data_IF_106370517243
#
_entry.id   IF_106370517243
#
_cell.length_a   1.000
_cell.length_b   1.000
_cell.length_c   1.000
_cell.angle_alpha   90.00
_cell.angle_beta   90.00
_cell.angle_gamma   90.00
#
_symmetry.space_group_name_H-M   'P 1'
#
loop_
_entity.id
_entity.type
_entity.pdbx_description
1 polymer ?
#
# COMPACT_ATOMS: atom_id res chain seq x y z
N UNK A 1 -2.58 8.47 9.57
CA UNK A 1 -0.96 8.31 8.97
C UNK A 1 -1.63 7.86 7.95
N UNK A 2 -2.59 6.91 6.95
CA UNK A 2 -2.78 6.72 5.59
C UNK A 2 -3.15 7.41 4.76
N UNK A 3 -4.09 8.83 5.85
CA UNK A 3 -4.83 9.96 5.01
C UNK A 3 -3.25 10.90 5.17
N UNK A 4 -2.38 11.25 5.38
CA UNK A 4 -1.18 11.91 5.42
C UNK A 4 -0.20 11.75 4.38
N UNK A 5 -0.17 10.10 4.38
CA UNK A 5 0.75 9.61 3.21
C UNK A 5 -0.03 9.61 1.92
N UNK A 6 -1.49 9.67 1.64
CA UNK A 6 -2.45 9.91 0.13
C UNK A 6 -2.01 11.13 0.25
N UNK A 7 -2.16 12.17 0.95
CA UNK A 7 -1.86 13.51 0.87
C UNK A 7 -0.52 14.21 0.60
N UNK A 8 0.53 13.14 0.80
CA UNK A 8 1.65 13.74 0.63
C UNK A 8 2.32 13.54 -0.95
N UNK A 9 1.59 12.01 -1.50
CA UNK A 9 1.63 11.44 -2.59
C UNK A 9 0.85 12.68 -3.69
N UNK A 10 -0.35 12.80 -3.30
CA UNK A 10 -1.11 13.32 -4.33
C UNK A 10 -0.65 15.10 -4.46
N UNK A 11 -0.23 15.79 -3.17
CA UNK A 11 0.35 17.21 -3.31
C UNK A 11 1.51 17.13 -3.92
N UNK A 12 2.72 15.71 -3.69
CA UNK A 12 3.68 16.02 -5.09
C UNK A 12 3.50 15.73 -6.31
N UNK A 13 2.00 14.90 -6.66
CA UNK A 13 2.48 14.96 -7.83
C UNK A 13 1.22 16.11 -8.34
N UNK A 14 0.16 16.89 -7.98
CA UNK A 14 0.03 18.20 -7.94
C UNK A 14 0.97 19.45 -8.28
N UNK A 15 1.96 19.39 -7.72
CA UNK A 15 3.10 20.18 -7.52
C UNK A 15 3.91 20.18 -8.85
N UNK A 16 4.10 18.78 -9.28
CA UNK A 16 4.74 18.49 -11.33
C UNK A 16 3.90 18.90 -11.97
N UNK A 17 2.66 19.47 -11.69
CA UNK A 17 1.69 20.06 -12.52
C UNK A 17 0.43 19.05 -13.28
N UNK A 18 0.28 17.55 -12.17
CA UNK A 18 -0.71 16.86 -12.30
C UNK A 18 -2.44 17.27 -11.97
N UNK A 19 -2.99 16.97 -12.96
CA UNK A 19 -4.25 16.95 -12.63
C UNK A 19 -4.73 16.23 -11.27
N UNK A 20 -5.84 17.35 -10.90
CA UNK A 20 -6.86 16.62 -9.12
C UNK A 20 -6.71 15.19 -9.82
N UNK A 21 -7.34 14.62 -10.24
CA UNK A 21 -7.77 13.04 -10.72
C UNK A 21 -6.41 12.31 -11.16
N UNK A 22 -5.35 12.67 -11.85
CA UNK A 22 -4.52 12.25 -12.30
C UNK A 22 -3.93 11.98 -10.85
N UNK A 23 -3.09 12.68 -10.02
CA UNK A 23 -2.74 12.68 -8.65
C UNK A 23 -3.22 12.08 -7.61
N UNK A 24 -5.04 11.95 -7.42
CA UNK A 24 -5.29 10.97 -6.62
C UNK A 24 -5.13 9.62 -7.10
N UNK A 25 -5.10 9.36 -8.77
CA UNK A 25 -5.28 8.02 -8.99
C UNK A 25 -3.46 7.40 -8.45
N UNK A 26 -2.75 8.22 -9.14
CA UNK A 26 -1.65 7.91 -8.43
C UNK A 26 -1.30 7.67 -7.46
N UNK A 27 -1.67 8.48 -6.52
CA UNK A 27 -1.49 8.20 -5.50
C UNK A 27 -2.34 7.39 -4.52
N UNK A 28 -3.69 6.65 -5.14
CA UNK A 28 -4.09 5.55 -5.10
C UNK A 28 -3.40 4.21 -5.26
N UNK A 29 -2.31 4.36 -6.56
CA UNK A 29 -2.03 3.09 -7.17
C UNK A 29 -0.57 2.86 -6.14
N UNK A 30 -0.31 4.26 -6.04
CA UNK A 30 1.27 4.06 -5.10
C UNK A 30 1.12 3.06 -3.37
N UNK A 31 0.17 3.88 -3.19
CA UNK A 31 0.08 3.75 -1.53
C UNK A 31 -0.67 2.13 -1.51
N UNK A 32 -1.61 2.11 -2.22
CA UNK A 32 -1.70 0.27 -2.64
C UNK A 32 -0.89 -0.40 -2.70
N UNK A 33 0.09 0.03 -3.74
CA UNK A 33 1.05 -1.15 -3.59
C UNK A 33 1.83 -1.57 -2.51
N UNK A 34 2.58 -0.21 -1.90
CA UNK A 34 3.21 -0.52 -0.31
C UNK A 34 2.16 -1.07 0.97
N UNK A 35 0.54 -0.60 0.78
CA UNK A 35 -0.06 -1.82 1.75
C UNK A 35 -0.39 -3.05 1.31
N UNK A 36 -0.05 -3.34 -0.11
CA UNK A 36 -0.19 -5.31 -0.60
C UNK A 36 1.08 -5.45 -0.01
N UNK A 37 2.23 -4.82 0.05
CA UNK A 37 3.17 -5.42 0.43
C UNK A 37 3.68 -5.79 2.05
N UNK A 38 2.71 -4.63 2.98
CA UNK A 38 2.64 -5.03 4.29
C UNK A 38 1.79 -6.15 4.42
N UNK A 39 0.62 -6.41 3.65
CA UNK A 39 -0.42 -7.07 3.99
C UNK A 39 0.21 -8.93 3.62
N UNK A 40 1.14 -8.70 2.52
CA UNK A 40 1.82 -9.97 2.21
C UNK A 40 2.69 -10.40 2.94
N UNK A 41 3.69 -9.30 3.79
CA UNK A 41 4.80 -9.42 4.84
C UNK A 41 4.08 -9.93 6.24
N UNK A 42 2.63 -9.50 6.55
CA UNK A 42 2.15 -10.05 7.41
C UNK A 42 1.72 -11.06 7.16
N UNK A 43 0.82 -11.38 6.51
CA UNK A 43 0.65 -13.01 5.77
C UNK A 43 1.99 -14.11 6.39
N UNK A 44 2.46 -13.81 5.88
CA UNK A 44 4.09 -14.87 5.67
C UNK A 44 4.83 -14.45 6.77
N UNK A 45 4.90 -14.06 7.58
CA UNK A 45 5.08 -13.53 8.91
C UNK A 45 4.60 -14.33 9.92
N UNK A 46 3.22 -14.02 9.82
CA UNK A 46 1.89 -14.43 10.71
C UNK A 46 2.01 -16.07 10.93
N UNK A 47 2.43 -17.16 9.73
CA UNK A 47 2.37 -18.27 9.05
C UNK A 47 3.41 -19.01 10.00
N UNK A 48 4.55 -17.96 10.67
CA UNK A 48 5.47 -18.33 11.75
C UNK A 48 5.07 -18.82 12.89
N UNK A 49 4.31 -17.76 13.26
CA UNK A 49 3.66 -18.02 14.94
C UNK A 49 2.16 -18.51 14.59
N UNK A 50 1.16 -18.42 14.18
CA UNK A 50 -0.22 -19.15 14.39
C UNK A 50 -0.53 -20.32 13.68
N UNK A 51 0.39 -21.44 13.31
CA UNK A 51 0.30 -22.31 12.98
C UNK A 51 -0.66 -23.06 12.07
N UNK A 52 -1.10 -23.93 12.04
CA UNK A 52 -1.59 -25.24 10.89
C UNK A 52 -2.70 -24.25 10.05
N UNK A 53 -3.76 -23.64 10.59
CA UNK A 53 -4.76 -22.68 10.28
C UNK A 53 -4.43 -21.92 9.20
N UNK A 54 -3.21 -20.83 9.84
CA UNK A 54 -2.92 -19.50 8.80
C UNK A 54 -1.97 -20.51 7.94
N UNK A 55 -1.18 -21.42 8.11
CA UNK A 55 -0.23 -22.28 6.95
C UNK A 55 -1.14 -22.90 5.78
N UNK A 56 -2.67 -23.03 6.35
CA UNK A 56 -3.37 -23.72 5.06
C UNK A 56 -3.80 -22.63 4.16
N UNK A 57 -4.14 -21.56 4.95
CA UNK A 57 -4.33 -19.89 3.78
C UNK A 57 -3.46 -19.84 3.01
N UNK A 58 -2.45 -19.62 3.59
CA UNK A 58 -1.01 -19.22 2.97
C UNK A 58 -0.68 -19.71 1.73
N UNK A 59 -0.65 -21.30 1.77
CA UNK A 59 -0.98 -22.21 1.00
C UNK A 59 -1.42 -22.08 -0.10
N UNK A 60 -3.01 -21.79 0.16
CA UNK A 60 -4.01 -21.56 -0.86
C UNK A 60 -3.47 -20.42 -1.84
N UNK A 61 -3.41 -19.21 -0.71
CA UNK A 61 -2.77 -17.74 -1.56
C UNK A 61 -1.79 -17.85 -2.27
N UNK A 62 -0.95 -18.35 -1.86
CA UNK A 62 0.29 -18.24 -2.38
C UNK A 62 0.82 -19.67 -3.44
N UNK A 63 -0.20 -20.48 -3.70
CA UNK A 63 0.10 -21.59 -4.86
C UNK A 63 0.11 -21.05 -6.47
N UNK A 64 1.56 -22.04 -6.25
CA UNK A 64 1.61 -22.00 -7.64
C UNK A 64 0.69 -21.28 -8.96
N UNK A 65 -0.70 -21.89 -9.12
CA UNK A 65 -1.62 -21.56 -9.77
C UNK A 65 -2.81 -20.17 -9.23
N UNK A 66 -2.50 -20.03 -8.47
CA UNK A 66 -3.13 -18.54 -7.52
C UNK A 66 -2.33 -17.59 -7.06
N UNK A 67 -1.15 -17.38 -7.45
CA UNK A 67 -0.37 -16.26 -6.90
C UNK A 67 -0.55 -15.23 -7.26
N UNK A 68 -0.38 -15.09 -8.66
CA UNK A 68 -0.70 -13.86 -9.13
C UNK A 68 -1.74 -13.34 -9.55
N UNK A 69 -2.74 -14.41 -9.56
CA UNK A 69 -4.33 -13.97 -8.93
C UNK A 69 -4.95 -13.27 -7.93
N UNK A 70 -4.56 -14.08 -6.30
CA UNK A 70 -4.22 -13.37 -5.39
C UNK A 70 -3.62 -12.26 -4.79
N UNK A 71 -2.32 -11.73 -5.40
CA UNK A 71 -1.75 -10.43 -5.27
C UNK A 71 -2.54 -9.58 -6.36
N UNK A 72 -3.14 -9.90 -8.04
CA UNK A 72 -3.96 -8.44 -8.42
C UNK A 72 -5.49 -8.39 -8.03
N UNK A 73 -6.01 -9.18 -7.00
CA UNK A 73 -7.62 -8.94 -6.61
C UNK A 73 -7.30 -8.24 -5.25
N UNK A 74 -6.36 -8.70 -4.22
CA UNK A 74 -5.50 -7.92 -3.04
C UNK A 74 -5.15 -6.19 -3.21
N UNK A 75 -4.65 -6.31 -4.49
CA UNK A 75 -4.23 -4.51 -4.82
C UNK A 75 -5.75 -4.05 -5.51
N UNK A 76 -6.11 -4.20 -5.78
CA UNK A 76 -7.37 -4.01 -5.95
C UNK A 76 -9.11 -3.64 -5.04
N UNK A 77 -8.48 -4.39 -4.32
CA UNK A 77 -9.25 -4.35 -2.96
C UNK A 77 -8.87 -3.26 -2.19
N UNK A 78 -7.37 -3.31 -2.07
CA UNK A 78 -7.11 -2.10 -1.11
C UNK A 78 -6.76 -0.54 -2.13
N UNK A 79 -6.66 -0.73 -3.73
CA UNK A 79 -7.06 0.34 -4.36
C UNK A 79 -8.24 1.26 -4.32
N UNK A 80 -9.37 -0.01 -4.10
CA UNK A 80 -10.76 0.64 -4.02
C UNK A 80 -11.09 0.90 -3.00
N UNK A 81 -10.35 0.57 -1.73
CA UNK A 81 -10.86 0.62 -0.37
C UNK A 81 -10.65 2.00 -0.33
N UNK A 82 -8.68 2.57 -0.65
CA UNK A 82 -8.19 3.73 -0.77
C UNK A 82 -8.57 4.75 -1.18
N UNK A 83 -9.41 4.25 -2.43
CA UNK A 83 -10.13 5.45 -3.50
C UNK A 83 -10.62 5.85 -2.80
N UNK A 84 -12.32 4.98 -2.51
CA UNK A 84 -13.06 5.66 -1.76
C UNK A 84 -12.98 5.93 -0.61
N UNK A 85 -12.17 5.47 0.10
CA UNK A 85 -11.89 6.73 1.40
C UNK A 85 -11.69 7.95 1.25
N UNK A 86 -11.09 8.54 0.64
CA UNK A 86 -9.99 9.71 -0.04
C UNK A 86 -10.59 10.53 -1.28
N UNK A 87 -11.07 9.79 -1.84
CA UNK A 87 -11.70 10.37 -3.06
C UNK A 87 -12.46 11.86 -3.03
N UNK A 88 -13.17 12.12 -1.90
CA UNK A 88 -14.20 13.29 -1.62
C UNK A 88 -12.58 14.41 -1.20
N UNK A 89 -11.88 14.36 -0.78
CA UNK A 89 -11.07 15.36 0.22
C UNK A 89 -10.81 15.97 -0.96
N UNK A 90 -10.82 17.50 -0.51
CA UNK A 90 -10.16 18.39 -0.76
C UNK A 90 -8.66 18.91 -1.00
N UNK A 91 -8.04 18.62 -1.74
CA UNK A 91 -6.79 18.66 -2.03
C UNK A 91 -6.31 19.74 -2.18
N UNK A 92 -6.58 20.59 -2.79
CA UNK A 92 -6.32 21.87 -3.47
C UNK A 92 -6.23 22.69 -1.77
N UNK A 93 -7.73 23.06 -0.71
CA UNK A 93 -6.65 23.25 0.69
C UNK A 93 -6.70 23.14 1.46
N UNK A 94 -6.55 21.66 1.29
CA UNK A 94 -5.19 20.65 1.71
C UNK A 94 -3.34 21.42 1.56
N UNK A 95 -3.52 21.39 0.19
CA UNK A 95 -2.14 21.73 -0.95
C UNK A 95 -1.85 22.51 0.31
N UNK A 96 -2.31 23.81 1.06
CA UNK A 96 -2.37 25.38 1.47
C UNK A 96 -1.87 25.07 2.71
N UNK A 97 -2.58 23.83 3.41
CA UNK A 97 -1.86 23.35 4.75
C UNK A 97 -0.75 22.72 5.10
N UNK A 98 -0.32 21.72 4.33
CA UNK A 98 0.57 20.87 4.23
C UNK A 98 1.87 20.79 3.21
N UNK A 99 2.96 22.01 3.51
CA UNK A 99 4.35 22.25 2.67
C UNK A 99 5.02 20.83 2.93
N UNK A 100 5.01 19.67 1.73
CA UNK A 100 5.86 19.11 1.38
C UNK A 100 5.87 17.87 2.36
N UNK A 101 4.84 17.09 2.99
CA UNK A 101 5.45 15.56 3.72
C UNK A 101 6.09 14.97 3.28
N UNK A 102 6.24 14.64 2.02
CA UNK A 102 6.66 13.63 0.94
C UNK A 102 7.71 12.62 2.39
N UNK A 103 8.51 12.70 2.91
CA UNK A 103 9.50 12.27 3.76
C UNK A 103 8.85 10.85 4.82
N UNK A 104 7.74 11.65 5.05
CA UNK A 104 7.06 10.38 5.78
C UNK A 104 6.12 9.06 4.65
N UNK A 105 6.11 9.54 3.60
CA UNK A 105 5.93 8.38 2.69
C UNK A 105 7.11 7.64 1.83
N UNK A 106 8.18 8.35 2.12
CA UNK A 106 9.65 7.44 2.03
C UNK A 106 10.24 6.87 3.04
N UNK A 107 10.29 7.36 4.31
CA UNK A 107 10.12 6.24 5.66
C UNK A 107 8.60 5.34 5.36
N UNK A 108 7.81 5.31 5.19
CA UNK A 108 6.65 4.18 5.06
C UNK A 108 6.78 3.27 4.05
N UNK A 109 7.63 3.75 3.20
CA UNK A 109 7.75 2.57 2.09
C UNK A 109 9.23 1.99 2.15
N UNK A 110 9.70 2.70 2.41
CA UNK A 110 11.45 1.92 3.07
C UNK A 110 10.86 1.39 4.05
N UNK A 111 10.52 1.21 4.95
CA UNK A 111 10.01 0.72 6.40
C UNK A 111 9.71 -0.99 5.12
N UNK A 112 8.13 -0.52 4.76
CA UNK A 112 7.35 -1.78 3.99
C UNK A 112 8.33 -2.65 3.42
N UNK A 113 9.28 -1.96 2.36
CA UNK A 113 10.07 -2.79 1.92
C UNK A 113 11.51 -3.74 2.87
N UNK A 114 11.20 -2.90 3.63
CA UNK A 114 12.66 -3.76 4.68
C UNK A 114 11.81 -4.65 5.34
N UNK A 115 10.42 -4.50 5.64
CA UNK A 115 9.51 -5.55 6.52
C UNK A 115 9.24 -7.32 5.52
N UNK A 116 9.09 -6.51 4.10
CA UNK A 116 8.74 -7.14 3.30
C UNK A 116 10.24 -8.36 2.40
N UNK A 117 11.35 -7.94 2.55
CA UNK A 117 12.39 -8.46 2.14
C UNK A 117 12.76 -9.27 3.77
N UNK A 118 12.62 -8.69 4.97
CA UNK A 118 12.91 -9.99 6.11
C UNK A 118 11.65 -10.51 6.10
N UNK A 119 10.51 -10.69 5.62
CA UNK A 119 9.51 -11.83 5.64
C UNK A 119 9.57 -12.76 4.71
N UNK A 120 10.32 -12.41 3.57
CA UNK A 120 10.77 -13.28 2.75
C UNK A 120 11.74 -14.28 2.89
N UNK A 121 13.16 -13.80 3.79
CA UNK A 121 13.99 -14.49 4.18
C UNK A 121 14.01 -15.34 5.26
N UNK A 122 12.63 -14.97 6.34
CA UNK A 122 12.31 -16.00 7.31
C UNK A 122 11.62 -17.48 6.69
N UNK A 123 11.19 -17.35 5.38
CA UNK A 123 9.73 -18.37 4.69
C UNK A 123 10.99 -19.38 3.49
N UNK A 124 11.87 -18.31 3.49
CA UNK A 124 13.30 -19.48 2.60
C UNK A 124 13.64 -20.75 3.36
#
# INVERSE_FOLDING_TARGET
MLKSLFLSLALREIDKGGTRSYSAISAVSTLSFFMLLNLWSILLITEIFLGSVFAEINNFLFSQKHYIASAVILYFIVAITVYYRYKNLDLVSLAKQHPNGIGRFIIYGAFSGIVFIYALFLHI
#
